data_IF_181059488949
#
_entry.id   IF_181059488949
#
_cell.length_a   1.000
_cell.length_b   1.000
_cell.length_c   1.000
_cell.angle_alpha   90.00
_cell.angle_beta   90.00
_cell.angle_gamma   90.00
#
_symmetry.space_group_name_H-M   'P 1'
#
loop_
_entity.id
_entity.type
_entity.pdbx_description
1 polymer ?
#
# COMPACT_ATOMS: atom_id res chain seq x y z
N UNK A 1 -12.61 7.63 16.47
CA UNK A 1 -11.90 8.21 15.49
C UNK A 1 -10.94 7.43 16.13
N UNK A 2 -10.19 6.81 14.65
CA UNK A 2 -8.74 5.70 15.42
C UNK A 2 -7.52 6.49 15.82
N UNK A 3 -7.36 7.31 16.11
CA UNK A 3 -6.46 7.94 16.73
C UNK A 3 -6.65 7.69 18.54
N UNK A 4 -8.11 8.60 18.75
CA UNK A 4 -8.23 8.08 19.80
C UNK A 4 -8.24 6.35 20.84
N UNK A 5 -8.90 5.75 19.79
CA UNK A 5 -8.86 4.47 19.90
C UNK A 5 -7.08 4.31 20.46
N UNK A 6 -6.41 4.52 19.22
CA UNK A 6 -4.87 4.36 19.10
C UNK A 6 -4.45 4.68 21.11
N UNK A 7 -4.26 5.65 20.88
CA UNK A 7 -4.04 6.52 22.07
C UNK A 7 -4.41 5.90 23.14
N UNK A 8 -5.93 5.79 23.45
CA UNK A 8 -6.53 4.88 24.72
C UNK A 8 -5.72 3.82 25.03
N UNK A 9 -5.44 3.17 24.75
CA UNK A 9 -5.14 1.90 24.51
C UNK A 9 -3.44 1.38 24.08
N UNK A 10 -2.84 2.24 24.16
CA UNK A 10 -1.43 2.32 23.76
C UNK A 10 -0.86 1.08 24.24
N UNK A 11 -1.44 1.15 25.57
CA UNK A 11 -0.50 -0.16 26.30
C UNK A 11 -0.66 -1.28 26.77
N UNK A 12 -2.18 -1.70 25.97
CA UNK A 12 -3.08 -2.81 25.51
C UNK A 12 -3.06 -2.81 23.95
N UNK A 13 -2.33 -3.75 23.41
CA UNK A 13 -2.20 -3.81 22.23
C UNK A 13 -3.53 -4.71 21.57
N UNK A 14 -3.61 -6.03 22.57
CA UNK A 14 -4.93 -6.90 22.21
C UNK A 14 -6.78 -6.22 22.17
N UNK A 15 -6.37 -4.90 23.58
CA UNK A 15 -8.01 -4.38 23.34
C UNK A 15 -7.89 -3.29 22.48
N UNK A 16 -6.64 -3.35 21.80
CA UNK A 16 -7.11 -1.88 20.76
C UNK A 16 -7.09 -2.45 19.48
N UNK A 17 -6.66 -3.46 19.06
CA UNK A 17 -7.12 -4.57 17.85
C UNK A 17 -8.55 -5.08 18.00
N UNK A 18 -9.46 -5.61 19.47
CA UNK A 18 -10.50 -5.51 19.56
C UNK A 18 -11.66 -4.20 19.52
N UNK A 19 -11.03 -3.26 20.14
CA UNK A 19 -11.82 -1.84 19.67
C UNK A 19 -11.53 -1.27 18.31
N UNK A 20 -10.64 -1.33 17.73
CA UNK A 20 -11.09 -1.35 16.05
C UNK A 20 -11.27 -1.73 15.07
N UNK A 21 -11.68 -3.28 15.34
CA UNK A 21 -12.82 -4.44 14.89
C UNK A 21 -14.30 -3.88 14.94
N UNK A 22 -14.55 -3.59 16.12
CA UNK A 22 -16.02 -3.33 16.94
C UNK A 22 -16.39 -2.03 15.90
N UNK A 23 -15.10 -1.12 16.43
CA UNK A 23 -15.98 0.26 15.84
C UNK A 23 -15.30 0.22 14.02
N UNK A 24 -15.20 -0.78 13.24
CA UNK A 24 -14.98 -0.76 11.55
C UNK A 24 -16.47 -1.85 11.77
N UNK A 25 -16.94 -2.39 12.29
CA UNK A 25 -18.21 -3.48 12.34
C UNK A 25 -19.63 -2.90 11.85
N UNK A 26 -19.37 -1.72 12.60
CA UNK A 26 -20.56 -0.57 12.92
C UNK A 26 -20.92 0.11 11.20
N UNK A 27 -19.60 0.59 10.67
CA UNK A 27 -19.41 1.46 9.94
C UNK A 27 -20.67 1.22 8.44
N UNK A 28 -21.48 2.34 8.27
CA UNK A 28 -22.37 1.80 7.41
C UNK A 28 -22.02 2.56 6.09
N UNK A 29 -22.64 1.38 5.00
CA UNK A 29 -22.09 2.55 3.59
C UNK A 29 -22.20 4.04 3.92
N UNK A 30 -20.70 4.76 2.99
CA UNK A 30 -21.10 6.14 2.96
C UNK A 30 -20.86 6.39 1.35
N UNK A 31 -21.89 6.61 0.80
CA UNK A 31 -21.89 7.18 -0.62
C UNK A 31 -22.21 9.23 -0.95
N UNK A 32 -20.82 9.12 -1.13
CA UNK A 32 -20.11 10.90 -1.16
C UNK A 32 -20.36 11.38 -2.85
N UNK A 33 -20.63 11.71 -3.71
CA UNK A 33 -20.70 12.68 -4.73
C UNK A 33 -20.34 14.37 -4.89
N UNK A 34 -19.12 13.95 -5.17
CA UNK A 34 -18.17 15.86 -5.58
C UNK A 34 -17.34 15.54 -6.55
N UNK A 35 -16.51 16.43 -6.55
CA UNK A 35 -15.28 16.59 -7.47
C UNK A 35 -14.41 15.88 -6.96
N UNK A 36 -13.83 15.02 -8.03
CA UNK A 36 -12.99 14.07 -7.23
C UNK A 36 -11.62 14.33 -6.36
N UNK A 37 -11.17 15.94 -6.48
CA UNK A 37 -10.31 16.01 -5.53
C UNK A 37 -10.42 16.21 -3.97
N UNK A 38 -11.80 16.72 -3.93
CA UNK A 38 -12.65 16.87 -2.70
C UNK A 38 -13.06 15.44 -2.20
N UNK A 39 -12.96 14.61 -2.42
CA UNK A 39 -13.27 12.89 -2.29
C UNK A 39 -12.35 12.55 -1.74
N UNK A 40 -11.39 12.89 -2.24
CA UNK A 40 -9.85 12.43 -2.14
C UNK A 40 -8.79 12.90 -1.34
N UNK A 41 -9.18 14.47 -1.17
CA UNK A 41 -8.34 15.17 -0.30
C UNK A 41 -9.09 15.22 1.43
N UNK A 42 -8.45 14.13 2.03
CA UNK A 42 -8.52 13.86 3.42
C UNK A 42 -7.47 14.19 4.22
N UNK A 43 -7.74 14.77 5.45
CA UNK A 43 -6.76 15.17 7.00
C UNK A 43 -6.44 14.17 7.21
N UNK A 44 -5.39 13.36 7.37
CA UNK A 44 -4.94 12.41 8.20
C UNK A 44 -4.32 12.27 9.43
N UNK A 45 -4.98 12.61 10.55
CA UNK A 45 -4.21 13.18 11.56
C UNK A 45 -3.18 12.12 12.38
N UNK A 46 -3.15 10.84 11.53
CA UNK A 46 -2.79 9.72 12.10
C UNK A 46 -1.35 9.29 11.35
N UNK A 47 0.08 9.10 11.57
CA UNK A 47 1.18 9.22 10.74
C UNK A 47 1.22 7.69 10.95
N UNK A 48 1.98 7.38 10.12
CA UNK A 48 2.05 6.01 9.78
C UNK A 48 2.89 5.43 8.77
N UNK A 49 3.45 4.44 8.52
CA UNK A 49 4.59 3.79 7.30
C UNK A 49 3.91 3.02 6.73
N UNK A 50 4.01 2.82 5.36
CA UNK A 50 2.79 1.97 4.62
C UNK A 50 3.65 1.53 3.47
N UNK A 51 3.60 0.30 3.12
CA UNK A 51 3.66 -0.51 2.08
C UNK A 51 2.84 -0.91 1.46
N UNK A 52 2.70 -0.34 -0.33
CA UNK A 52 1.38 -0.68 -1.07
C UNK A 52 2.14 -1.25 -2.98
N UNK A 53 0.86 -2.61 -2.80
CA UNK A 53 1.54 -2.58 -3.98
C UNK A 53 0.23 -3.10 -4.90
N UNK A 54 0.63 -2.80 -6.02
CA UNK A 54 -0.52 -3.62 -7.44
C UNK A 54 -0.22 -4.49 -7.95
N UNK A 55 -1.60 -5.53 -8.29
CA UNK A 55 -1.48 -7.14 -8.32
C UNK A 55 -2.42 -6.99 -9.25
N UNK A 56 -1.34 -7.96 -11.06
CA UNK A 56 -2.90 -7.84 -11.21
C UNK A 56 -4.05 -8.35 -10.57
N UNK A 57 -5.46 -8.15 -10.81
CA UNK A 57 -6.85 -8.62 -10.30
C UNK A 57 -7.25 -9.26 -10.27
N UNK A 58 -6.93 -10.41 -11.26
CA UNK A 58 -6.76 -11.94 -10.40
C UNK A 58 -6.22 -12.53 -9.29
N UNK A 59 -5.30 -11.97 -8.90
CA UNK A 59 -4.20 -12.12 -7.47
C UNK A 59 -4.83 -11.65 -6.69
N UNK A 60 -5.72 -10.91 -6.25
CA UNK A 60 -5.92 -9.54 -4.96
C UNK A 60 -6.67 -10.47 -3.92
N UNK A 61 -7.21 -10.92 -4.06
CA UNK A 61 -7.92 -11.96 -3.21
C UNK A 61 -7.03 -12.52 -2.47
N UNK A 62 -6.34 -13.82 -3.14
CA UNK A 62 -5.20 -14.77 -3.06
C UNK A 62 -4.40 -13.88 -2.04
N UNK A 63 -3.64 -12.95 -2.78
CA UNK A 63 -2.48 -12.26 -2.31
C UNK A 63 -2.78 -11.80 -0.33
N UNK A 64 -4.38 -11.04 -0.72
CA UNK A 64 -4.90 -10.76 0.56
C UNK A 64 -5.26 -11.27 1.44
N UNK A 65 -5.94 -12.71 1.27
CA UNK A 65 -6.14 -13.68 2.22
C UNK A 65 -4.78 -14.29 2.70
N UNK A 66 -3.65 -14.48 2.22
CA UNK A 66 -2.67 -15.22 2.71
C UNK A 66 -1.35 -14.06 3.30
N UNK A 67 -1.51 -12.89 3.09
CA UNK A 67 -1.35 -11.35 3.73
C UNK A 67 -1.85 -11.39 5.16
N UNK A 68 -3.44 -11.63 5.31
CA UNK A 68 -4.14 -11.56 6.51
C UNK A 68 -4.00 -13.04 7.47
N UNK A 69 -3.58 -13.94 6.61
CA UNK A 69 -3.59 -15.29 7.00
C UNK A 69 -1.24 -15.38 8.13
N UNK A 70 -0.81 -14.65 7.33
CA UNK A 70 0.58 -14.82 7.97
C UNK A 70 0.33 -13.08 9.16
N UNK A 71 -0.16 -12.13 8.91
CA UNK A 71 -0.20 -11.48 10.00
C UNK A 71 -0.83 -11.89 11.24
N UNK A 72 -2.19 -12.69 11.45
CA UNK A 72 -2.73 -13.26 11.96
C UNK A 72 -2.20 -14.45 12.90
N UNK A 73 -0.95 -14.82 12.17
CA UNK A 73 0.07 -16.32 13.15
C UNK A 73 1.19 -15.79 13.47
N UNK A 74 1.35 -14.50 13.25
CA UNK A 74 2.37 -13.85 14.20
C UNK A 74 1.75 -13.22 15.31
N UNK A 75 2.71 -13.43 17.15
CA UNK A 75 1.82 -12.96 17.74
C UNK A 75 1.98 -11.46 18.02
N UNK A 76 2.29 -10.50 17.04
CA UNK A 76 2.43 -8.94 17.04
C UNK A 76 0.86 -8.68 16.60
N UNK A 77 0.26 -7.69 17.45
CA UNK A 77 -1.14 -6.87 16.64
C UNK A 77 -0.69 -5.88 15.80
N UNK A 78 -1.85 -6.32 15.14
CA UNK A 78 -1.36 -5.04 13.80
C UNK A 78 -2.56 -4.34 14.33
N UNK A 79 -2.49 -2.78 14.14
CA UNK A 79 -3.75 -2.23 14.65
C UNK A 79 -4.51 -1.21 13.59
N UNK A 80 -3.82 -1.02 12.18
CA UNK A 80 -4.06 -0.21 11.17
C UNK A 80 -4.95 -1.39 10.13
N UNK A 81 -6.37 -1.03 9.46
CA UNK A 81 -6.97 -1.94 8.55
C UNK A 81 -6.00 -2.25 7.09
N UNK A 82 -6.02 -2.73 6.63
CA UNK A 82 -5.62 -3.61 5.34
C UNK A 82 -6.40 -2.96 4.13
N UNK A 83 -5.69 -2.03 3.74
CA UNK A 83 -6.60 -1.16 2.47
C UNK A 83 -6.58 -2.22 0.98
N UNK A 84 -7.95 -2.25 0.19
CA UNK A 84 -8.14 -3.16 -0.89
C UNK A 84 -8.77 -2.34 -1.59
N UNK A 85 -8.10 -2.10 -3.25
CA UNK A 85 -8.77 -0.96 -4.02
C UNK A 85 -8.66 -1.55 -5.45
N UNK A 86 -9.23 -1.46 -6.44
CA UNK A 86 -9.66 -2.06 -7.76
C UNK A 86 -9.93 -0.83 -8.62
N UNK A 87 -8.32 -0.88 -9.22
CA UNK A 87 -8.04 0.18 -10.23
C UNK A 87 -7.84 -0.04 -11.51
N UNK A 88 -8.98 0.68 -12.49
CA UNK A 88 -8.94 0.65 -13.73
C UNK A 88 -7.02 0.51 -14.40
N UNK A 89 -6.89 -0.12 -15.88
CA UNK A 89 -5.73 0.01 -16.37
C UNK A 89 -5.26 1.65 -17.09
N UNK A 90 -4.11 2.27 -17.29
CA UNK A 90 -3.75 3.41 -17.61
C UNK A 90 -2.68 2.88 -18.98
N UNK A 91 -2.40 3.71 -20.02
CA UNK A 91 -1.38 3.66 -20.68
C UNK A 91 0.01 4.63 -20.40
N UNK A 92 0.51 5.03 -19.16
CA UNK A 92 1.38 6.02 -18.79
C UNK A 92 2.36 4.99 -18.61
N UNK A 93 3.45 4.92 -18.79
CA UNK A 93 4.67 4.02 -18.68
C UNK A 93 5.15 3.86 -17.49
N UNK A 94 5.59 4.23 -16.39
CA UNK A 94 5.89 4.09 -15.49
C UNK A 94 4.21 3.72 -14.46
N UNK A 95 3.55 3.89 -14.60
CA UNK A 95 2.45 3.97 -13.91
C UNK A 95 2.12 2.21 -13.55
N UNK A 96 1.79 1.99 -12.51
CA UNK A 96 1.66 0.37 -11.56
C UNK A 96 0.39 -0.06 -12.37
N UNK A 97 -0.42 0.83 -13.02
CA UNK A 97 -1.62 0.36 -13.76
C UNK A 97 -1.73 -0.08 -15.15
N UNK A 98 0.07 0.20 -15.85
CA UNK A 98 0.57 0.16 -17.17
C UNK A 98 -0.07 -0.91 -17.59
N UNK A 99 -1.24 -0.46 -18.63
CA UNK A 99 -1.89 -1.55 -19.47
C UNK A 99 -2.32 -2.96 -18.89
N UNK A 100 -2.84 -3.13 -17.32
CA UNK A 100 -3.27 -3.60 -16.55
C UNK A 100 -4.36 -3.36 -15.76
N UNK A 101 -5.50 -4.10 -15.68
CA UNK A 101 -6.55 -3.72 -14.20
C UNK A 101 -5.85 -4.21 -12.97
N UNK A 102 -5.68 -3.64 -11.80
CA UNK A 102 -4.63 -4.18 -10.77
C UNK A 102 -5.67 -4.08 -9.67
N UNK A 103 -5.38 -4.98 -8.92
CA UNK A 103 -5.79 -4.59 -7.10
C UNK A 103 -4.89 -4.02 -6.56
N UNK A 104 -4.91 -3.05 -5.81
CA UNK A 104 -4.12 -2.51 -4.94
C UNK A 104 -4.19 -3.11 -3.45
N UNK A 105 -3.49 -3.56 -2.74
CA UNK A 105 -3.20 -4.01 -1.26
C UNK A 105 -2.33 -2.90 -0.64
N UNK A 106 -2.75 -2.08 0.44
CA UNK A 106 -2.00 -1.52 1.53
C UNK A 106 -1.74 -2.00 2.42
N UNK A 107 -0.76 -1.97 3.39
CA UNK A 107 -0.66 -2.31 4.70
C UNK A 107 0.32 -1.65 5.55
N UNK A 108 -0.43 -0.96 6.62
CA UNK A 108 0.07 -0.03 7.22
C UNK A 108 0.98 -0.33 8.84
N UNK A 109 1.86 0.38 9.35
CA UNK A 109 2.28 0.87 10.66
C UNK A 109 2.28 1.90 11.55
N UNK A 110 1.60 1.89 12.15
CA UNK A 110 1.91 3.38 13.20
C UNK A 110 3.50 3.88 13.30
N UNK A 111 3.61 4.82 12.57
CA UNK A 111 5.23 5.29 12.37
C UNK A 111 6.33 5.02 13.41
N UNK A 112 5.98 4.73 14.70
CA UNK A 112 6.66 4.75 16.05
C UNK A 112 6.80 3.10 16.04
N UNK A 113 6.16 2.82 15.56
CA UNK A 113 6.16 0.81 15.53
C UNK A 113 7.19 0.27 15.00
N UNK A 114 7.74 -0.37 15.30
CA UNK A 114 8.78 -1.60 14.38
C UNK A 114 8.04 -1.89 13.37
N UNK A 115 7.88 -1.56 12.39
CA UNK A 115 7.26 -1.96 10.81
C UNK A 115 7.62 -3.37 10.09
N UNK A 116 9.09 -2.67 10.14
CA UNK A 116 9.76 -4.07 9.03
C UNK A 116 9.60 -5.45 9.19
N UNK A 117 8.73 -6.33 10.63
CA UNK A 117 8.34 -7.84 10.59
C UNK A 117 7.34 -7.80 9.66
N UNK A 118 6.58 -6.44 9.68
CA UNK A 118 5.02 -6.74 8.59
C UNK A 118 5.38 -6.45 7.16
N UNK A 119 6.18 -5.60 7.43
CA UNK A 119 6.92 -5.72 5.67
C UNK A 119 7.74 -6.79 4.71
N UNK A 120 8.28 -7.46 5.67
CA UNK A 120 9.45 -8.40 5.68
C UNK A 120 8.58 -9.52 5.09
N UNK A 121 7.21 -9.49 6.09
CA UNK A 121 6.24 -10.91 5.59
C UNK A 121 5.33 -10.35 4.71
N UNK A 122 4.70 -9.22 4.15
CA UNK A 122 4.27 -8.88 3.18
C UNK A 122 4.66 -9.16 1.66
N UNK A 123 6.20 -8.34 1.47
CA UNK A 123 6.64 -7.99 0.43
C UNK A 123 6.67 -9.48 -0.53
N UNK A 124 7.82 -9.98 0.21
CA UNK A 124 7.23 -11.58 -0.15
C UNK A 124 6.18 -11.73 -1.33
N UNK A 125 5.22 -11.81 -0.71
CA UNK A 125 3.87 -12.30 -1.32
C UNK A 125 3.94 -11.62 -2.38
N UNK A 126 3.78 -10.22 -2.13
CA UNK A 126 3.11 -9.04 -3.32
C UNK A 126 4.09 -9.33 -4.53
N UNK A 127 5.15 -9.71 -4.57
CA UNK A 127 6.55 -9.92 -5.53
C UNK A 127 6.42 -11.01 -6.32
N UNK A 128 5.88 -12.21 -5.91
CA UNK A 128 5.25 -13.30 -6.39
C UNK A 128 4.45 -13.37 -7.03
N UNK A 129 3.21 -12.80 -6.96
CA UNK A 129 2.39 -12.51 -7.12
C UNK A 129 2.67 -11.36 -8.72
N UNK A 130 3.83 -11.08 -8.95
CA UNK A 130 3.80 -10.19 -10.11
C UNK A 130 3.59 -8.94 -9.67
N UNK A 131 3.49 -8.10 -8.06
CA UNK A 131 2.95 -7.21 -7.51
C UNK A 131 3.84 -5.59 -8.25
N UNK A 132 3.68 -5.04 -8.72
CA UNK A 132 4.55 -3.19 -8.70
C UNK A 132 4.11 -2.56 -7.78
N UNK A 133 5.38 -2.03 -6.92
CA UNK A 133 5.03 -1.19 -5.77
C UNK A 133 4.73 0.21 -6.29
N UNK A 134 4.10 0.86 -5.04
CA UNK A 134 3.83 2.03 -5.33
C UNK A 134 4.89 3.18 -4.99
N UNK A 135 5.32 3.69 -6.02
CA UNK A 135 6.16 4.83 -5.96
C UNK A 135 6.96 5.64 -4.99
N UNK A 136 5.55 6.09 -4.14
CA UNK A 136 5.99 7.34 -2.90
C UNK A 136 5.84 6.23 -1.69
N UNK A 137 5.52 4.80 -1.60
CA UNK A 137 5.96 4.52 -0.43
C UNK A 137 6.71 3.34 0.24
N UNK A 138 6.84 2.76 0.46
CA UNK A 138 8.14 1.70 1.37
C UNK A 138 7.81 0.68 0.34
N UNK A 139 9.12 0.13 -0.27
CA UNK A 139 9.54 -1.63 -0.52
C UNK A 139 10.94 -1.05 -0.82
N UNK A 140 11.08 -2.74 -1.01
CA UNK A 140 12.81 -3.20 -0.85
C UNK A 140 13.44 -3.30 -2.26
N UNK A 141 12.35 -2.49 -3.58
CA UNK A 141 13.03 -3.18 -4.79
C UNK A 141 14.22 -1.90 -5.58
N UNK A 142 14.91 -2.72 -6.01
CA UNK A 142 16.01 -1.73 -6.72
C UNK A 142 15.79 -1.59 -8.51
N UNK A 143 16.73 -0.56 -8.75
CA UNK A 143 16.02 -0.77 -10.10
C UNK A 143 16.21 -1.78 -11.06
N UNK A 144 17.20 -2.15 -11.04
CA UNK A 144 16.90 -4.17 -11.32
C UNK A 144 15.42 -4.35 -11.36
N UNK A 145 14.77 -4.27 -10.61
CA UNK A 145 13.89 -5.30 -9.89
C UNK A 145 12.82 -4.67 -10.82
N UNK A 146 12.34 -3.38 -11.01
CA UNK A 146 12.18 -2.12 -11.24
C UNK A 146 11.72 -2.34 -12.63
N UNK A 147 13.54 -2.57 -13.64
CA UNK A 147 12.93 -2.48 -14.71
C UNK A 147 12.75 -3.72 -15.44
N UNK A 148 12.30 -4.51 -14.51
CA UNK A 148 11.41 -6.23 -15.19
C UNK A 148 10.02 -5.75 -14.62
N UNK A 149 9.97 -5.07 -13.77
CA UNK A 149 8.28 -5.22 -13.53
C UNK A 149 7.66 -3.78 -14.64
N UNK A 150 8.16 -3.48 -14.94
CA UNK A 150 7.46 -2.01 -15.62
C UNK A 150 8.27 -2.17 -17.30
N UNK A 151 7.28 -2.76 -18.19
CA UNK A 151 7.44 -2.74 -19.60
C UNK A 151 8.25 -1.63 -19.97
N UNK A 152 7.78 -1.00 -19.90
CA UNK A 152 8.35 0.93 -20.35
C UNK A 152 9.53 1.42 -19.70
N UNK A 153 9.97 0.47 -19.22
CA UNK A 153 11.71 1.52 -18.15
C UNK A 153 12.52 1.98 -18.72
N UNK A 154 12.37 0.95 -19.84
CA UNK A 154 14.08 1.68 -20.73
C UNK A 154 13.56 2.87 -21.23
N UNK A 155 12.67 2.83 -21.87
CA UNK A 155 12.01 4.18 -22.51
C UNK A 155 11.83 5.64 -21.88
N UNK A 156 11.15 4.72 -20.98
CA UNK A 156 10.95 6.36 -19.77
C UNK A 156 12.46 6.42 -19.54
N UNK A 157 13.37 5.86 -19.21
CA UNK A 157 14.87 5.77 -18.74
C UNK A 157 15.52 7.17 -20.04
N UNK A 158 15.39 6.39 -21.17
CA UNK A 158 15.80 7.36 -22.13
C UNK A 158 15.41 8.44 -22.09
N UNK A 159 14.37 8.94 -22.15
CA UNK A 159 13.36 10.37 -21.89
C UNK A 159 13.95 11.06 -20.49
N UNK A 160 14.43 10.72 -19.69
CA UNK A 160 14.91 11.08 -18.37
C UNK A 160 15.80 11.58 -18.58
N UNK A 161 16.64 10.52 -19.23
CA UNK A 161 18.59 10.97 -19.40
C UNK A 161 18.17 12.22 -20.33
N UNK A 162 17.70 12.02 -21.41
CA UNK A 162 17.10 13.29 -22.42
C UNK A 162 17.27 14.75 -22.40
N UNK A 163 16.05 14.70 -20.88
CA UNK A 163 15.72 15.80 -20.27
C UNK A 163 16.63 16.01 -19.30
N UNK A 164 16.93 15.39 -18.53
CA UNK A 164 18.18 15.62 -17.42
C UNK A 164 19.99 14.81 -17.78
N UNK A 165 20.34 15.05 -18.49
CA UNK A 165 21.77 14.31 -18.89
C UNK A 165 22.51 14.66 -18.14
N UNK A 166 22.47 15.59 -17.30
CA UNK A 166 23.57 15.85 -15.71
C UNK A 166 23.38 15.09 -14.89
N UNK A 167 22.20 14.67 -14.55
CA UNK A 167 21.74 13.65 -13.89
C UNK A 167 21.24 14.46 -12.35
N UNK A 168 20.64 15.55 -12.59
CA UNK A 168 20.31 16.91 -11.40
C UNK A 168 19.07 16.27 -10.55
N UNK A 169 18.21 15.49 -11.55
CA UNK A 169 17.23 14.84 -10.99
C UNK A 169 17.01 13.64 -10.13
N UNK A 170 18.21 13.08 -9.43
CA UNK A 170 18.44 11.89 -8.45
C UNK A 170 17.87 12.02 -7.11
N UNK A 171 17.23 11.09 -7.01
CA UNK A 171 16.66 10.37 -5.33
C UNK A 171 18.25 9.21 -5.34
#
# INVERSE_FOLDING_TARGET
DLKSLRDLFEFAPELRKKAAQSAMADIPPDIAIDEGWKLLSNERPVRFKEMEYHLPIAEQVGVLREIIRRIESDARGVFFPIEARIIAPDDAWLSPFYERESGSIAVHAWYKEDHDWMFRLAEPVFREAGGRPHWGKLHSLKAVDLKRLYPRFVEADAVRRAVDPDGRMRN
#
